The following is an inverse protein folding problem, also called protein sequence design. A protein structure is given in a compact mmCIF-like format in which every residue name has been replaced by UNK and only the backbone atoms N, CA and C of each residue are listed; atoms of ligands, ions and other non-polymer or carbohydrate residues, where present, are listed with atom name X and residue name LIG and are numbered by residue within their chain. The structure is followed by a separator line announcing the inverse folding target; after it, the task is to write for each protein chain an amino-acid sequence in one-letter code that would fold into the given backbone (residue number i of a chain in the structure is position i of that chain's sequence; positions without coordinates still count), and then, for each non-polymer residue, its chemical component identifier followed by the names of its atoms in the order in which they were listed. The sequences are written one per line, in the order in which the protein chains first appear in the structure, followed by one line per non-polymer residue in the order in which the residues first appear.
data_IF_222838158514
#
_entry.id   IF_222838158514
#
_cell.length_a   1.000
_cell.length_b   1.000
_cell.length_c   1.000
_cell.angle_alpha   90.00
_cell.angle_beta   90.00
_cell.angle_gamma   90.00
#
_symmetry.space_group_name_H-M   'P 1'
#
loop_
_entity.id
_entity.type
_entity.pdbx_description
1 polymer ?
#
# COMPACT_ATOMS: atom_id res chain seq x y z
N UNK A 1 13.51 1.15 13.13
CA UNK A 1 12.59 0.42 11.55
C UNK A 1 12.08 -0.38 12.50
N UNK A 2 10.51 -0.64 12.71
CA UNK A 2 9.46 -1.58 13.85
C UNK A 2 10.19 -3.26 13.06
N UNK A 3 10.34 -3.67 12.05
CA UNK A 3 11.15 -4.92 11.56
C UNK A 3 11.85 -5.23 12.58
N UNK A 4 13.06 -4.32 12.94
CA UNK A 4 14.53 -4.70 13.36
C UNK A 4 14.10 -4.69 15.11
N UNK A 5 13.25 -3.67 15.42
CA UNK A 5 12.99 -3.53 16.83
C UNK A 5 12.04 -4.96 17.42
N UNK A 6 11.85 -5.81 16.40
CA UNK A 6 10.69 -7.36 16.90
C UNK A 6 11.45 -8.19 16.41
N UNK A 7 12.70 -7.95 16.49
CA UNK A 7 13.57 -9.28 15.90
C UNK A 7 13.69 -9.59 14.26
N UNK A 8 13.51 -9.22 13.87
CA UNK A 8 14.07 -9.65 12.14
C UNK A 8 15.40 -8.80 12.43
N UNK A 9 16.30 -9.89 12.02
CA UNK A 9 17.93 -10.05 11.54
C UNK A 9 18.34 -8.81 10.75
N UNK A 10 17.22 -9.24 9.92
CA UNK A 10 18.12 -8.18 8.39
C UNK A 10 16.93 -8.05 7.34
N UNK A 11 17.13 -6.89 6.43
CA UNK A 11 16.04 -6.71 5.49
C UNK A 11 17.05 -6.73 4.40
N UNK A 12 16.70 -7.58 3.31
CA UNK A 12 17.55 -7.84 2.30
C UNK A 12 16.68 -7.30 1.15
N UNK A 13 17.78 -6.05 0.51
CA UNK A 13 17.11 -5.70 -0.88
C UNK A 13 17.48 -6.88 -2.14
N UNK A 14 16.56 -7.24 -2.88
CA UNK A 14 16.66 -8.12 -3.92
C UNK A 14 16.51 -7.56 -5.47
N UNK A 15 16.87 -7.98 -6.42
CA UNK A 15 16.39 -7.45 -7.58
C UNK A 15 15.48 -8.10 -9.27
N UNK A 16 15.80 -9.15 -8.79
CA UNK A 16 15.60 -10.40 -10.17
C UNK A 16 14.11 -11.62 -9.66
N UNK A 17 13.29 -11.07 -8.98
CA UNK A 17 11.86 -12.50 -8.97
C UNK A 17 11.04 -11.23 -9.36
N UNK A 18 10.82 -11.71 -10.90
CA UNK A 18 9.68 -11.11 -11.30
C UNK A 18 8.34 -10.79 -11.01
N UNK A 19 8.09 -12.20 -10.26
CA UNK A 19 6.73 -12.24 -9.07
C UNK A 19 6.23 -12.26 -7.93
N UNK A 20 8.00 -11.73 -7.18
CA UNK A 20 7.68 -11.74 -5.86
C UNK A 20 8.16 -9.83 -5.64
N UNK A 21 7.39 -9.51 -4.26
CA UNK A 21 7.45 -8.60 -3.73
C UNK A 21 7.81 -8.32 -2.58
N UNK A 22 7.95 -9.22 -1.64
CA UNK A 22 8.24 -9.14 -0.18
C UNK A 22 8.54 -10.69 -0.31
N UNK A 23 9.46 -11.46 0.69
CA UNK A 23 9.24 -12.72 1.62
C UNK A 23 10.00 -12.65 2.95
N UNK A 24 9.04 -13.47 3.94
CA UNK A 24 9.96 -13.71 5.10
C UNK A 24 9.78 -14.97 5.24
N UNK A 25 11.25 -14.87 5.56
CA UNK A 25 12.34 -16.23 5.77
C UNK A 25 13.19 -16.05 7.06
N UNK A 26 12.85 -17.83 7.15
CA UNK A 26 14.20 -18.10 8.46
C UNK A 26 15.64 -18.71 7.98
N UNK A 27 16.43 -17.87 7.99
CA UNK A 27 17.91 -17.90 7.20
C UNK A 27 18.64 -18.46 8.70
N UNK A 28 19.79 -19.64 8.94
CA UNK A 28 20.58 -19.85 10.12
C UNK A 28 19.71 -20.15 11.48
N UNK A 29 18.79 -20.08 11.36
CA UNK A 29 17.20 -19.86 12.58
C UNK A 29 17.35 -18.36 12.76
N UNK A 30 17.48 -17.60 12.33
CA UNK A 30 17.21 -16.24 12.27
C UNK A 30 16.27 -15.72 11.26
N UNK A 31 15.20 -14.77 11.58
CA UNK A 31 14.46 -14.58 10.85
C UNK A 31 14.78 -13.21 10.02
N UNK A 32 14.34 -13.15 8.84
CA UNK A 32 14.98 -12.02 7.61
C UNK A 32 13.99 -11.65 6.82
N UNK A 33 13.55 -10.74 6.19
CA UNK A 33 13.16 -9.85 5.45
C UNK A 33 13.16 -9.43 4.31
N UNK A 34 13.01 -10.07 2.85
CA UNK A 34 13.62 -9.74 1.66
C UNK A 34 12.32 -8.98 1.27
N UNK A 35 13.27 -7.66 0.07
CA UNK A 35 11.45 -6.94 -0.20
C UNK A 35 12.68 -6.70 -1.90
N UNK A 36 11.89 -6.50 -2.59
CA UNK A 36 12.02 -6.10 -4.13
C UNK A 36 12.52 -4.91 -4.28
N UNK A 37 13.84 -4.71 -4.91
CA UNK A 37 14.39 -3.32 -4.45
C UNK A 37 13.79 -2.31 -6.08
N UNK A 38 13.53 -1.10 -5.38
CA UNK A 38 13.28 -0.33 -6.58
C UNK A 38 11.73 -0.34 -6.42
N UNK A 39 10.98 -1.19 -5.44
CA UNK A 39 9.53 -0.82 -5.20
C UNK A 39 9.34 0.72 -5.04
N UNK A 40 8.30 1.59 -5.48
CA UNK A 40 8.10 2.92 -4.96
C UNK A 40 7.68 3.11 -3.28
N UNK A 41 7.60 4.17 -2.89
CA UNK A 41 7.36 4.26 -1.73
C UNK A 41 6.67 3.80 -0.67
N UNK A 42 5.38 3.51 -1.56
CA UNK A 42 3.96 2.89 -1.29
C UNK A 42 3.89 1.49 -0.88
N UNK A 43 4.37 0.65 -1.67
CA UNK A 43 4.31 -0.56 -2.04
C UNK A 43 5.11 -1.04 -1.31
N UNK A 44 6.60 -0.61 -1.08
CA UNK A 44 7.44 -0.97 -0.28
C UNK A 44 7.13 -0.87 1.44
N UNK A 45 6.53 0.40 1.75
CA UNK A 45 6.00 0.46 3.20
C UNK A 45 4.57 -1.00 3.14
N UNK A 46 3.75 -0.84 2.43
CA UNK A 46 3.15 -1.96 2.26
C UNK A 46 4.11 -3.59 2.43
N UNK A 47 4.60 -4.01 1.65
CA UNK A 47 5.42 -5.07 1.86
C UNK A 47 5.95 -5.37 3.43
N UNK A 48 6.94 -4.00 3.57
CA UNK A 48 7.50 -4.01 4.88
C UNK A 48 6.33 -4.57 6.29
N UNK A 49 5.29 -3.34 5.89
CA UNK A 49 4.01 -3.93 7.07
C UNK A 49 3.03 -5.39 6.99
N UNK A 50 3.39 -6.19 6.01
CA UNK A 50 2.81 -7.29 5.80
C UNK A 50 3.64 -8.45 6.07
N UNK A 51 4.99 -8.48 5.74
CA UNK A 51 5.89 -9.35 6.17
C UNK A 51 6.08 -9.10 7.75
N UNK A 52 5.84 -8.05 8.41
CA UNK A 52 6.09 -7.67 9.87
C UNK A 52 4.95 -8.89 10.43
N UNK A 53 3.85 -8.54 9.72
CA UNK A 53 2.22 -9.88 9.96
C UNK A 53 2.87 -11.52 9.83
N UNK A 54 3.44 -11.45 9.46
CA UNK A 54 4.73 -13.02 8.88
C UNK A 54 5.20 -13.13 10.23
N UNK A 55 5.93 -11.87 10.67
CA UNK A 55 7.14 -12.00 12.07
C UNK A 55 6.16 -12.10 13.02
N UNK A 56 5.19 -11.72 13.18
CA UNK A 56 4.49 -11.89 14.51
C UNK A 56 2.93 -12.45 15.31
N UNK A 57 3.16 -13.01 14.01
CA UNK A 57 1.76 -14.02 14.01
C UNK A 57 2.27 -15.73 13.30
N UNK A 58 2.70 -15.40 11.73
CA UNK A 58 2.80 -16.58 11.38
C UNK A 58 4.44 -17.25 11.77
N UNK A 59 5.05 -17.23 12.45
CA UNK A 59 6.60 -17.87 12.81
C UNK A 59 6.21 -19.10 12.56
N UNK A 60 5.23 -19.74 12.71
CA UNK A 60 5.06 -21.57 13.16
C UNK A 60 4.99 -22.24 12.34
N UNK A 61 5.23 -21.14 11.01
CA UNK A 61 4.48 -22.00 9.66
C UNK A 61 5.74 -21.80 8.95
N UNK A 62 6.85 -21.28 9.35
CA UNK A 62 8.61 -20.99 9.03
C UNK A 62 8.56 -20.27 7.85
N UNK A 63 9.03 -20.21 6.99
CA UNK A 63 9.31 -19.76 6.19
C UNK A 63 8.02 -19.00 5.11
N UNK A 64 7.56 -18.06 4.89
CA UNK A 64 6.61 -17.61 3.91
C UNK A 64 6.95 -16.74 2.50
N UNK A 65 6.43 -17.36 1.56
CA UNK A 65 7.20 -16.65 0.44
C UNK A 65 5.59 -15.91 -0.17
N UNK A 66 5.43 -15.17 -0.21
CA UNK A 66 4.11 -14.21 -0.85
C UNK A 66 3.91 -14.17 -2.19
N UNK A 67 3.85 -15.11 -2.89
CA UNK A 67 3.62 -14.95 -4.33
C UNK A 67 1.85 -14.40 -4.71
N UNK A 68 1.50 -14.43 -6.51
CA UNK A 68 0.70 -13.90 -6.56
C UNK A 68 -0.37 -14.92 -7.05
N UNK A 69 0.28 -16.17 -6.31
CA UNK A 69 -0.81 -17.73 -6.23
C UNK A 69 -1.49 -17.26 -5.17
N UNK A 70 -1.04 -17.13 -3.69
CA UNK A 70 -1.30 -17.65 -2.23
C UNK A 70 -2.10 -16.28 -1.81
N UNK A 71 -1.79 -15.15 -2.90
CA UNK A 71 -3.40 -14.19 -2.17
C UNK A 71 -4.71 -14.00 -1.44
N UNK A 72 -5.18 -15.44 -2.09
CA UNK A 72 -6.60 -15.59 -1.40
C UNK A 72 -6.45 -16.48 -0.02
N UNK A 73 -5.44 -16.85 0.47
CA UNK A 73 -5.06 -18.01 1.50
C UNK A 73 -5.77 -16.70 2.70
N UNK A 74 -6.04 -17.31 3.99
CA UNK A 74 -6.34 -16.39 5.03
C UNK A 74 -4.86 -15.94 5.50
N UNK A 75 -3.71 -16.33 5.35
CA UNK A 75 -2.73 -16.08 5.96
C UNK A 75 -2.28 -14.90 5.43
N UNK A 76 -2.53 -14.23 3.68
CA UNK A 76 -1.81 -13.52 3.05
C UNK A 76 -3.26 -12.58 3.13
N UNK A 77 -4.57 -12.91 3.59
CA UNK A 77 -5.51 -11.99 3.61
C UNK A 77 -5.33 -10.95 4.92
N UNK A 78 -5.40 -11.95 6.04
CA UNK A 78 -4.56 -11.06 7.36
C UNK A 78 -3.37 -10.38 7.06
N UNK A 79 -2.39 -10.82 6.41
CA UNK A 79 -0.76 -9.87 6.22
C UNK A 79 -1.58 -8.74 5.66
N UNK A 80 -2.25 -8.56 4.42
CA UNK A 80 -2.86 -7.51 3.93
C UNK A 80 -3.47 -6.54 4.64
N UNK A 81 -4.86 -6.57 5.44
CA UNK A 81 -5.56 -6.19 6.74
C UNK A 81 -4.18 -5.41 7.66
N UNK A 82 -3.56 -6.28 8.00
CA UNK A 82 -2.52 -6.23 9.29
C UNK A 82 -2.04 -4.33 8.95
N UNK A 83 -1.26 -4.93 7.35
CA UNK A 83 -0.23 -3.78 6.68
C UNK A 83 -1.12 -2.69 6.69
N UNK A 84 -2.92 -2.63 6.03
CA UNK A 84 -3.73 -1.47 5.81
C UNK A 84 -3.41 -1.01 7.00
N UNK A 85 -3.95 -1.74 7.94
CA UNK A 85 -3.82 -1.13 9.51
C UNK A 85 -2.96 -0.47 9.98
N UNK A 86 -1.87 -0.92 9.92
CA UNK A 86 -0.58 -0.97 10.16
C UNK A 86 0.01 0.74 9.39
N UNK A 87 -0.19 0.91 8.53
CA UNK A 87 0.25 2.17 7.64
C UNK A 87 -1.22 3.67 7.91
N UNK A 88 -2.18 2.78 8.37
CA UNK A 88 -3.15 4.15 8.34
C UNK A 88 -4.58 3.03 9.27
N UNK A 89 -4.10 3.53 10.90
CA UNK A 89 -5.17 2.65 11.43
C UNK A 89 -7.08 3.04 11.16
N UNK A 90 -8.00 2.50 10.93
CA UNK A 90 -9.20 2.66 10.45
C UNK A 90 -10.01 3.91 11.49
N UNK A 91 -9.55 4.34 12.61
CA UNK A 91 -9.70 5.59 13.38
C UNK A 91 -9.70 6.64 12.81
N UNK A 92 -8.17 6.71 12.52
CA UNK A 92 -7.61 7.81 11.94
C UNK A 92 -8.36 7.71 10.31
N UNK A 93 -8.34 6.77 9.80
CA UNK A 93 -8.72 7.15 7.76
C UNK A 93 -10.72 7.47 8.12
N UNK A 94 -11.02 6.84 9.11
CA UNK A 94 -12.67 7.52 9.31
C UNK A 94 -12.89 8.77 9.39
N UNK A 95 -12.02 9.27 10.60
CA UNK A 95 -11.60 10.21 11.28
C UNK A 95 -11.71 11.60 9.85
N UNK A 96 -10.61 11.42 9.06
CA UNK A 96 -10.07 12.02 7.79
C UNK A 96 -11.17 11.85 7.19
N UNK A 97 -11.30 10.87 6.59
CA UNK A 97 -12.65 10.46 5.35
C UNK A 97 -13.80 11.36 5.76
N UNK A 98 -14.61 10.93 7.04
CA UNK A 98 -15.65 11.84 7.42
C UNK A 98 -15.70 13.15 7.08
N UNK A 99 -14.58 13.65 7.69
CA UNK A 99 -14.41 14.99 7.52
C UNK A 99 -14.09 15.75 5.98
N UNK A 100 -13.97 14.96 5.02
CA UNK A 100 -14.31 15.11 3.75
C UNK A 100 -15.50 15.02 3.69
N UNK A 101 -16.01 13.58 3.85
CA UNK A 101 -17.72 13.43 3.02
C UNK A 101 -18.65 14.34 3.54
N UNK A 102 -18.39 13.91 4.91
CA UNK A 102 -19.50 14.40 5.76
C UNK A 102 -21.02 13.15 5.83
N UNK A 103 -22.07 13.54 5.33
CA UNK A 103 -22.94 12.57 4.84
C UNK A 103 -22.69 11.86 3.51
N UNK A 104 -22.40 12.28 2.60
CA UNK A 104 -22.32 12.06 1.09
C UNK A 104 -21.28 10.58 1.08
N UNK A 105 -21.86 9.80 -0.13
CA UNK A 105 -20.54 8.64 -0.21
C UNK A 105 -19.37 9.37 -0.94
N UNK A 106 -17.83 8.49 -0.71
CA UNK A 106 -16.97 8.66 -0.79
C UNK A 106 -17.20 8.78 -2.35
N UNK A 107 -16.33 9.84 -3.45
CA UNK A 107 -15.97 10.05 -4.73
C UNK A 107 -13.92 9.62 -4.97
N UNK A 108 -14.08 9.38 -5.64
CA UNK A 108 -12.48 8.95 -6.28
C UNK A 108 -11.58 10.13 -5.88
N UNK A 109 -12.07 11.63 -6.39
CA UNK A 109 -11.16 12.55 -5.78
C UNK A 109 -11.68 13.05 -4.64
N UNK A 110 -12.01 12.69 -3.68
CA UNK A 110 -11.60 13.05 -1.90
C UNK A 110 -10.55 11.49 -1.49
N UNK A 111 -10.42 10.63 -2.07
CA UNK A 111 -9.13 9.70 -2.17
C UNK A 111 -7.91 10.13 -2.59
N UNK A 112 -8.07 11.17 -3.59
CA UNK A 112 -6.91 11.73 -4.44
C UNK A 112 -6.71 13.03 -2.94
N UNK A 113 -7.52 13.51 -2.82
CA UNK A 113 -7.07 14.54 -1.33
C UNK A 113 -6.62 14.03 -0.34
N UNK A 114 -7.29 12.94 0.12
CA UNK A 114 -7.09 12.29 1.12
C UNK A 114 -5.88 11.95 1.15
N UNK A 115 -5.40 10.88 -0.07
CA UNK A 115 -3.72 10.82 0.16
C UNK A 115 -3.10 11.68 -0.21
N UNK A 116 -3.07 12.86 -0.51
CA UNK A 116 -2.32 13.96 -0.79
C UNK A 116 -1.99 14.72 0.90
N UNK A 117 -3.01 14.79 1.41
CA UNK A 117 -3.62 15.74 2.68
C UNK A 117 -2.41 14.78 3.67
N UNK A 118 -2.76 13.74 4.19
CA UNK A 118 -2.10 12.62 4.82
C UNK A 118 -1.30 12.13 4.11
N UNK A 119 -0.63 12.40 3.12
CA UNK A 119 0.83 11.59 2.91
C UNK A 119 0.95 10.07 3.30
N UNK A 120 -0.22 9.59 2.93
CA UNK A 120 -0.23 8.06 3.52
C UNK A 120 0.65 7.64 2.41
N UNK A 121 1.72 6.07 3.13
CA UNK A 121 1.68 5.25 1.83
C UNK A 121 0.63 4.25 1.66
N UNK A 122 -0.66 3.89 2.21
CA UNK A 122 -1.41 3.66 1.71
C UNK A 122 -1.76 3.79 0.30
N UNK A 123 -1.78 3.27 -0.94
CA UNK A 123 -2.14 3.31 -2.12
C UNK A 123 -3.68 3.08 -2.49
N UNK A 124 -4.02 4.09 -3.89
CA UNK A 124 -4.87 4.50 -4.04
C UNK A 124 -6.06 3.10 -4.40
N UNK A 125 -5.50 2.01 -4.57
CA UNK A 125 -6.05 0.92 -4.64
C UNK A 125 -6.63 0.41 -3.16
N UNK A 126 -5.59 0.68 -2.13
CA UNK A 126 -5.35 0.16 -0.31
C UNK A 126 -6.77 1.34 0.05
N UNK A 127 -6.87 2.57 -0.55
CA UNK A 127 -7.82 3.66 0.05
C UNK A 127 -9.52 3.05 -0.58
N UNK A 128 -9.15 2.48 -1.62
CA UNK A 128 -10.60 2.23 -2.12
C UNK A 128 -11.08 0.80 -1.60
N UNK A 129 -10.25 -0.22 -1.45
CA UNK A 129 -10.58 -0.94 -0.73
C UNK A 129 -11.40 -0.91 0.63
N UNK A 130 -10.74 0.10 1.28
CA UNK A 130 -11.00 0.51 2.66
C UNK A 130 -12.99 1.07 2.54
N UNK A 131 -12.85 1.97 2.20
CA UNK A 131 -14.06 3.13 1.73
C UNK A 131 -14.85 1.92 1.16
N UNK A 132 -14.95 1.27 0.36
CA UNK A 132 -15.89 -0.33 0.30
C UNK A 132 -15.85 -1.16 1.03
N UNK A 133 -15.39 -1.67 1.84
CA UNK A 133 -15.29 -2.50 2.91
C UNK A 133 -16.11 -1.30 4.15
N UNK A 134 -15.75 -0.27 4.66
CA UNK A 134 -16.41 0.42 5.51
C UNK A 134 -17.56 0.80 5.10
N UNK A 135 -18.38 0.28 3.94
CA UNK A 135 -19.50 0.85 2.95
C UNK A 135 -19.44 2.71 2.56
N UNK A 136 -18.56 3.59 2.94
CA UNK A 136 -18.55 4.85 2.51
C UNK A 136 -18.73 5.27 0.96
N UNK A 137 -18.47 3.85 0.10
CA UNK A 137 -18.87 4.46 -1.35
C UNK A 137 -19.60 2.82 -1.65
N UNK A 138 -19.65 2.92 -2.88
CA UNK A 138 -20.03 2.12 -3.87
C UNK A 138 -18.93 1.34 -4.87
N UNK A 139 -18.79 0.34 -5.25
CA UNK A 139 -17.92 -0.07 -6.24
C UNK A 139 -17.80 0.57 -7.51
N UNK A 140 -18.73 0.85 -8.08
CA UNK A 140 -19.50 1.75 -9.63
C UNK A 140 -18.42 2.77 -9.43
N UNK A 141 -18.29 3.09 -8.19
CA UNK A 141 -17.59 4.73 -7.97
C UNK A 141 -16.40 4.44 -8.35
N UNK A 142 -15.68 3.75 -8.33
CA UNK A 142 -14.24 3.07 -8.42
C UNK A 142 -13.77 2.18 -8.95
N UNK A 143 -14.42 2.18 -10.45
CA UNK A 143 -14.07 1.23 -11.64
C UNK A 143 -13.27 2.13 -12.85
N UNK A 144 -12.20 1.38 -12.96
CA UNK A 144 -10.95 1.86 -14.00
C UNK A 144 -10.94 3.37 -13.46
N UNK A 145 -10.54 3.99 -12.42
CA UNK A 145 -10.00 5.26 -12.17
C UNK A 145 -8.24 5.15 -12.75
N UNK A 146 -8.36 6.19 -13.53
CA UNK A 146 -6.66 7.14 -13.78
C UNK A 146 -5.83 7.21 -12.92
N UNK A 147 -5.62 6.68 -11.28
CA UNK A 147 -5.42 7.97 -10.49
C UNK A 147 -4.14 8.85 -10.77
N UNK A 148 -3.45 8.81 -11.25
CA UNK A 148 -2.37 9.94 -11.80
C UNK A 148 -2.35 10.72 -12.95
N UNK A 149 -3.89 10.25 -13.85
CA UNK A 149 -4.42 11.58 -14.53
C UNK A 149 -5.45 12.40 -13.62
N UNK A 150 -5.77 11.64 -12.79
CA UNK A 150 -7.19 12.55 -11.41
C UNK A 150 -6.27 13.07 -10.45
N UNK A 151 -5.12 12.90 -10.11
CA UNK A 151 -4.28 13.82 -9.25
C UNK A 151 -3.63 14.83 -9.74
N UNK A 152 -3.60 14.76 -11.20
CA UNK A 152 -3.03 15.94 -12.47
C UNK A 152 -4.04 16.76 -12.86
N UNK A 153 -5.16 16.46 -12.62
CA UNK A 153 -6.15 16.96 -13.00
C UNK A 153 -6.61 18.06 -12.01
N UNK A 154 -6.40 17.43 -10.55
CA UNK A 154 -6.57 18.42 -9.11
C UNK A 154 -5.66 19.32 -9.05
N UNK A 155 -4.60 18.70 -8.85
CA UNK A 155 -3.11 19.06 -8.55
C UNK A 155 -2.16 19.85 -9.84
N UNK A 156 -2.80 19.63 -10.40
CA UNK A 156 -1.90 20.10 -11.68
C UNK A 156 -0.53 18.94 -11.96
N UNK A 157 0.27 19.27 -13.28
CA UNK A 157 1.11 18.36 -14.08
C UNK A 157 2.73 18.59 -12.98
N UNK A 158 2.72 17.31 -12.12
CA UNK A 158 4.26 17.58 -11.48
C UNK A 158 5.57 18.17 -12.56
N UNK A 159 6.58 19.07 -11.72
CA UNK A 159 7.25 19.74 -12.35
C UNK A 159 8.06 18.80 -13.17
N UNK A 160 9.00 17.76 -13.04
CA UNK A 160 9.32 16.75 -13.78
C UNK A 160 8.97 16.44 -15.09
N UNK A 161 7.43 16.20 -15.25
CA UNK A 161 6.96 15.96 -16.52
C UNK A 161 6.47 16.80 -17.18
N UNK A 162 6.21 18.73 -17.19
CA UNK A 162 6.66 19.56 -17.70
C UNK A 162 7.75 19.67 -18.12
N UNK A 163 8.98 19.14 -18.06
CA UNK A 163 10.03 19.84 -18.64
C UNK A 163 10.56 18.69 -19.86
N UNK A 164 9.20 17.52 -20.13
CA UNK A 164 9.74 16.55 -21.40
C UNK A 164 8.60 16.85 -22.33
N UNK A 165 7.78 18.13 -22.06
CA UNK A 165 6.95 18.47 -23.25
C UNK A 165 7.58 19.01 -23.99
N UNK A 166 7.26 18.99 -25.51
CA UNK A 166 8.27 19.79 -26.60
C UNK A 166 7.29 21.22 -26.16
N UNK A 167 7.93 22.42 -26.46
CA UNK A 167 7.24 23.57 -26.50
C UNK A 167 6.38 23.54 -28.31
N UNK A 168 5.29 23.32 -28.24
CA UNK A 168 4.83 24.18 -29.11
C UNK A 168 4.83 25.22 -29.52
N UNK A 169 5.57 25.46 -30.95
CA UNK A 169 6.19 26.95 -31.07
C UNK A 169 4.63 27.06 -32.15
N UNK A 170 3.74 27.83 -31.60
CA UNK A 170 3.38 28.43 -33.01
C UNK A 170 3.64 29.35 -33.79
#
# INVERSE_FOLDING_TARGET
MILKSKGVKEIVLFHDFKNLRGAYMIEDGFPIVVVKKGLPPDPYAFTLGHELKHHLVDQEFGSLICTNKNIGEEIEIGAEIFSAELLYPEQLFLYDIQKRIGSRECAPEDIVHLKKETSTTLSYAGLTKRVLFLKLAKEKNFEKIPWKTLEEKIFGIPFYKSRNSPKKTN
#
